data_IF_185218722493
#
_entry.id   IF_185218722493
#
_cell.length_a   1.000
_cell.length_b   1.000
_cell.length_c   1.000
_cell.angle_alpha   90.00
_cell.angle_beta   90.00
_cell.angle_gamma   90.00
#
_symmetry.space_group_name_H-M   'P 1'
#
loop_
_entity.id
_entity.type
_entity.pdbx_description
1 polymer ?
#
# COMPACT_ATOMS: atom_id res chain seq x y z
N UNK A 1 -11.09 25.42 3.86
CA UNK A 1 -12.42 24.83 4.36
C UNK A 1 -12.55 24.66 5.71
N UNK A 2 -12.07 22.93 5.87
CA UNK A 2 -11.93 22.28 7.03
C UNK A 2 -11.35 22.98 8.39
N UNK A 3 -10.19 24.11 8.31
CA UNK A 3 -9.90 24.89 9.19
C UNK A 3 -11.01 25.50 10.05
N UNK A 4 -11.91 26.23 8.95
CA UNK A 4 -13.46 27.07 9.46
C UNK A 4 -14.09 26.45 10.04
N UNK A 5 -14.23 25.28 9.79
CA UNK A 5 -15.09 24.06 10.65
C UNK A 5 -14.84 23.66 11.52
N UNK A 6 -13.46 23.27 12.39
CA UNK A 6 -12.81 22.99 13.07
C UNK A 6 -12.48 24.10 14.32
N UNK A 7 -12.45 24.87 13.82
CA UNK A 7 -12.10 25.88 14.66
C UNK A 7 -13.07 27.21 15.38
N UNK A 8 -14.38 26.40 14.89
CA UNK A 8 -15.52 27.07 15.51
C UNK A 8 -16.03 27.36 16.69
N UNK A 9 -16.01 28.02 17.86
CA UNK A 9 -15.70 28.32 19.18
C UNK A 9 -17.12 27.69 19.82
N UNK A 10 -18.09 27.56 19.52
CA UNK A 10 -19.19 26.91 20.16
C UNK A 10 -19.98 25.56 19.68
N UNK A 11 -18.78 24.70 18.79
CA UNK A 11 -19.04 23.24 18.22
C UNK A 11 -17.91 22.50 18.05
N UNK A 12 -17.23 21.96 18.71
CA UNK A 12 -16.06 20.98 18.44
C UNK A 12 -16.73 19.90 17.63
N UNK A 13 -16.40 20.27 16.29
CA UNK A 13 -17.08 18.83 15.67
C UNK A 13 -15.52 18.38 15.24
N UNK A 14 -15.61 17.31 15.22
CA UNK A 14 -14.71 15.99 15.12
C UNK A 14 -15.14 15.47 13.51
N UNK A 15 -14.15 16.00 12.18
CA UNK A 15 -14.01 14.90 11.19
C UNK A 15 -13.31 13.72 10.83
N UNK A 16 -14.08 12.82 10.57
CA UNK A 16 -13.00 11.69 9.93
C UNK A 16 -13.21 11.66 8.47
N UNK A 17 -12.12 11.36 8.22
CA UNK A 17 -11.35 11.32 6.96
C UNK A 17 -11.13 10.39 6.74
N UNK A 18 -11.78 9.74 5.60
CA UNK A 18 -11.55 8.05 5.11
C UNK A 18 -10.20 8.27 4.27
N UNK A 19 -9.24 7.54 4.50
CA UNK A 19 -8.18 6.92 3.95
C UNK A 19 -8.01 7.37 2.05
N UNK A 20 -8.87 6.89 1.53
CA UNK A 20 -9.11 6.79 0.01
C UNK A 20 -8.71 7.96 -0.38
N UNK A 21 -8.98 9.24 0.06
CA UNK A 21 -8.33 10.40 -0.70
C UNK A 21 -7.15 10.74 -0.09
N UNK A 22 -6.44 10.14 1.01
CA UNK A 22 -5.55 11.23 1.70
C UNK A 22 -4.24 11.93 0.98
N UNK A 23 -3.44 10.84 -0.38
CA UNK A 23 -2.44 10.92 -0.79
C UNK A 23 -3.01 12.91 -1.47
N UNK A 24 -3.50 13.18 -1.56
CA UNK A 24 -4.44 14.40 -2.97
C UNK A 24 -4.88 15.36 -1.90
N UNK A 25 -5.05 14.84 -0.77
CA UNK A 25 -5.76 15.97 0.21
C UNK A 25 -4.52 16.72 0.80
N UNK A 26 -3.40 15.68 1.17
CA UNK A 26 -1.47 16.11 1.69
C UNK A 26 -1.37 17.50 0.84
N UNK A 27 -2.03 17.28 -0.23
CA UNK A 27 -1.25 18.39 -1.83
C UNK A 27 -1.98 19.71 -2.03
N UNK A 28 -3.32 19.38 -1.56
CA UNK A 28 -4.08 20.35 -2.23
C UNK A 28 -4.56 21.26 -0.76
N UNK A 29 -4.38 21.25 0.58
CA UNK A 29 -4.34 21.80 1.63
C UNK A 29 -3.71 23.13 1.64
N UNK A 30 -4.35 24.37 1.39
CA UNK A 30 -3.70 25.65 1.49
C UNK A 30 -3.28 25.96 2.24
N UNK A 31 -3.85 25.30 3.59
CA UNK A 31 -3.82 26.11 5.02
C UNK A 31 -2.96 24.87 6.12
N UNK A 32 -2.38 25.47 6.30
CA UNK A 32 -1.42 23.98 8.02
C UNK A 32 -2.73 23.46 8.61
N UNK A 33 -2.60 22.10 8.75
CA UNK A 33 -3.56 21.50 10.05
C UNK A 33 -2.79 21.03 11.24
N UNK A 34 -1.17 21.16 10.82
CA UNK A 34 -0.34 20.79 11.89
C UNK A 34 -0.95 20.90 13.24
N UNK A 35 -0.93 20.08 14.34
CA UNK A 35 -0.94 20.01 15.62
C UNK A 35 -2.70 19.42 15.95
N UNK A 36 -3.41 19.45 14.91
CA UNK A 36 -4.89 19.49 15.18
C UNK A 36 -5.56 18.12 14.10
N UNK A 37 -4.74 17.15 13.74
CA UNK A 37 -5.24 16.34 12.66
C UNK A 37 -4.12 15.11 13.64
N UNK A 38 -4.63 13.58 13.42
CA UNK A 38 -3.94 12.78 13.71
C UNK A 38 -4.56 11.86 12.46
N UNK A 39 -3.32 11.42 11.94
CA UNK A 39 -3.38 10.54 11.11
C UNK A 39 -3.42 8.93 11.75
N UNK A 40 -4.41 7.70 11.88
CA UNK A 40 -4.06 6.65 11.32
C UNK A 40 -3.83 6.00 10.29
N UNK A 41 -2.89 5.37 10.16
CA UNK A 41 -2.49 4.54 9.02
C UNK A 41 -3.09 3.18 9.34
N UNK A 42 -4.44 2.51 8.44
CA UNK A 42 -4.82 1.23 8.73
C UNK A 42 -3.75 0.38 7.53
N UNK A 43 -3.48 -1.00 8.24
CA UNK A 43 -3.01 -1.51 7.44
C UNK A 43 -4.17 -3.16 7.06
N UNK A 44 -3.91 -3.80 5.80
CA UNK A 44 -4.60 -4.66 5.64
C UNK A 44 -4.48 -5.69 7.10
N UNK A 45 -5.52 -6.66 6.70
CA UNK A 45 -5.60 -7.54 8.23
C UNK A 45 -4.57 -8.24 8.32
N UNK A 46 -4.43 -8.70 9.27
CA UNK A 46 -2.84 -9.05 10.39
C UNK A 46 -3.54 -10.75 10.42
N UNK A 47 -2.15 -11.18 10.56
CA UNK A 47 -2.42 -13.01 10.56
C UNK A 47 -3.21 -13.26 11.89
N UNK A 48 -2.99 -12.45 13.00
CA UNK A 48 -3.07 -12.34 14.19
C UNK A 48 -4.85 -11.82 14.48
N UNK A 49 -5.17 -11.22 14.06
CA UNK A 49 -6.63 -10.21 14.14
C UNK A 49 -7.23 -11.13 12.99
N UNK A 50 -6.81 -11.93 11.93
CA UNK A 50 -7.59 -13.06 11.37
C UNK A 50 -8.00 -14.36 12.01
N UNK A 51 -6.64 -14.47 12.79
CA UNK A 51 -6.58 -15.66 13.71
C UNK A 51 -7.55 -15.55 15.03
N UNK A 52 -7.52 -14.25 15.31
CA UNK A 52 -8.38 -14.10 16.64
C UNK A 52 -10.17 -14.18 16.02
N UNK A 53 -10.25 -13.54 15.03
CA UNK A 53 -11.69 -13.67 14.50
C UNK A 53 -12.15 -15.11 14.01
N UNK A 54 -11.59 -15.99 13.87
CA UNK A 54 -11.91 -17.12 13.40
C UNK A 54 -11.57 -18.41 14.83
N UNK A 55 -11.81 -17.65 15.39
CA UNK A 55 -11.07 -18.18 17.30
C UNK A 55 -10.36 -19.69 17.42
N UNK A 56 -9.91 -19.70 18.47
CA UNK A 56 -9.45 -21.08 19.10
C UNK A 56 -9.32 -22.29 18.51
N UNK A 57 -10.52 -22.39 17.47
CA UNK A 57 -10.86 -23.85 16.55
C UNK A 57 -11.07 -24.20 15.78
N UNK A 58 -10.48 -22.64 14.71
CA UNK A 58 -11.32 -22.77 13.32
C UNK A 58 -10.07 -22.69 12.27
N UNK A 59 -8.87 -23.37 12.53
CA UNK A 59 -7.48 -23.34 11.71
C UNK A 59 -8.49 -24.64 10.79
N UNK A 60 -9.32 -24.42 9.79
CA UNK A 60 -9.27 -25.49 8.57
C UNK A 60 -8.46 -25.80 7.69
N UNK A 61 -8.10 -26.85 7.72
CA UNK A 61 -7.17 -27.26 6.50
C UNK A 61 -7.13 -26.31 5.34
N UNK A 62 -5.65 -25.87 5.19
CA UNK A 62 -5.93 -24.96 3.65
C UNK A 62 -6.08 -23.63 3.89
N UNK A 63 -6.57 -22.89 5.58
CA UNK A 63 -7.14 -21.31 5.65
C UNK A 63 -5.72 -20.67 5.70
N UNK A 64 -4.65 -21.27 6.39
CA UNK A 64 -3.58 -20.24 5.69
C UNK A 64 -3.44 -20.17 3.90
N UNK A 65 -3.38 -20.97 3.69
CA UNK A 65 -2.93 -21.22 1.99
C UNK A 65 -4.17 -20.45 1.45
N UNK A 66 -5.04 -20.25 2.03
CA UNK A 66 -6.12 -19.27 1.09
C UNK A 66 -5.96 -17.82 1.49
N UNK A 67 -5.21 -17.48 2.80
CA UNK A 67 -5.23 -16.45 2.90
C UNK A 67 -4.05 -15.56 2.63
N UNK A 68 -2.59 -16.72 2.22
CA UNK A 68 -1.35 -16.68 2.15
C UNK A 68 -1.48 -16.08 0.36
N UNK A 69 -2.72 -16.87 -0.94
CA UNK A 69 -3.20 -16.58 -1.97
C UNK A 69 -3.97 -15.38 -2.33
N UNK A 70 -4.73 -15.09 -1.15
CA UNK A 70 -5.72 -13.55 -0.91
C UNK A 70 -5.04 -12.74 -0.67
N UNK A 71 -3.97 -12.59 0.13
CA UNK A 71 -3.57 -11.38 0.81
C UNK A 71 -4.27 -10.36 2.12
N UNK A 72 -3.52 -9.17 2.87
CA UNK A 72 -4.36 -8.99 3.69
C UNK A 72 -5.29 -7.75 3.60
N UNK A 73 -5.62 -7.38 2.00
CA UNK A 73 -6.52 -6.08 1.27
C UNK A 73 -7.42 -6.80 1.92
N UNK A 74 -8.81 -6.09 2.76
CA UNK A 74 -9.96 -6.52 3.22
C UNK A 74 -10.95 -7.09 2.16
N UNK A 75 -10.64 -6.35 0.65
CA UNK A 75 -11.59 -6.66 -0.64
C UNK A 75 -11.14 -8.29 -1.52
N UNK A 76 -10.02 -8.00 -1.56
CA UNK A 76 -9.49 -9.25 -2.48
C UNK A 76 -9.70 -10.35 -0.88
N UNK A 77 -9.58 -10.46 0.14
CA UNK A 77 -9.26 -11.32 1.76
C UNK A 77 -11.13 -11.64 1.34
N UNK A 78 -12.01 -11.12 1.55
CA UNK A 78 -13.31 -11.46 1.28
C UNK A 78 -13.76 -11.60 -0.02
N UNK A 79 -13.56 -11.65 -0.74
CA UNK A 79 -13.90 -12.34 -2.34
C UNK A 79 -14.28 -13.50 -1.75
N UNK A 80 -15.38 -14.14 -3.09
CA UNK A 80 -16.10 -14.79 -3.25
C UNK A 80 -15.37 -15.57 -3.44
N UNK A 81 -14.32 -16.01 -4.35
CA UNK A 81 -13.77 -16.95 -4.63
C UNK A 81 -11.99 -16.09 -4.89
N UNK A 82 -11.41 -17.51 -5.24
CA UNK A 82 -10.09 -16.75 -5.53
C UNK A 82 -9.98 -15.84 -7.36
N UNK A 83 -10.11 -16.83 -7.97
CA UNK A 83 -10.20 -15.48 -9.09
C UNK A 83 -10.57 -14.27 -8.91
N UNK A 84 -11.65 -13.75 -8.04
CA UNK A 84 -12.43 -12.53 -7.88
C UNK A 84 -11.34 -11.97 -6.96
N UNK A 85 -10.42 -12.87 -6.28
CA UNK A 85 -9.61 -11.86 -5.31
C UNK A 85 -8.22 -11.35 -6.11
N UNK A 86 -8.12 -12.86 -6.83
CA UNK A 86 -7.02 -11.91 -8.07
C UNK A 86 -7.59 -11.00 -9.23
N UNK A 87 -8.50 -11.13 -9.65
CA UNK A 87 -8.75 -10.13 -10.25
C UNK A 87 -8.29 -8.55 -9.59
N UNK A 88 -9.08 -8.51 -8.16
CA UNK A 88 -8.95 -6.97 -7.43
C UNK A 88 -8.04 -6.88 -7.10
N UNK A 89 -6.50 -7.70 -7.02
CA UNK A 89 -4.70 -7.76 -6.68
C UNK A 89 -4.80 -7.36 -7.67
N UNK A 90 -5.00 -7.35 -9.41
CA UNK A 90 -4.38 -7.55 -10.29
C UNK A 90 -4.46 -5.68 -10.77
N UNK A 91 -5.78 -5.40 -10.25
CA UNK A 91 -6.59 -4.14 -10.76
C UNK A 91 -5.67 -3.26 -9.83
N UNK A 92 -5.56 -3.58 -8.17
CA UNK A 92 -5.02 -2.95 -7.58
C UNK A 92 -3.45 -2.44 -7.82
N UNK A 93 -2.63 -3.58 -8.16
CA UNK A 93 -1.31 -3.54 -8.46
C UNK A 93 -1.34 -2.58 -9.73
N UNK A 94 -1.69 -3.05 -11.16
CA UNK A 94 -1.63 -1.65 -12.25
C UNK A 94 -2.15 -0.36 -12.06
N UNK A 95 -3.37 -0.54 -10.93
CA UNK A 95 -3.51 0.98 -10.50
C UNK A 95 -2.57 1.48 -9.71
N UNK A 96 -2.07 1.11 -8.41
CA UNK A 96 -0.88 1.44 -8.05
C UNK A 96 0.39 1.85 -9.14
N UNK A 97 0.77 1.08 -9.61
CA UNK A 97 2.13 1.18 -10.73
C UNK A 97 1.52 2.14 -11.49
N UNK A 98 0.86 2.29 -12.05
CA UNK A 98 0.32 3.69 -13.11
C UNK A 98 0.03 4.94 -12.45
N UNK A 99 -0.66 4.92 -11.26
CA UNK A 99 -1.37 6.55 -10.53
C UNK A 99 -0.15 6.51 -9.26
N UNK A 100 0.17 5.55 -8.68
CA UNK A 100 0.68 6.33 -7.14
C UNK A 100 2.22 6.39 -6.92
N UNK A 101 2.65 5.44 -7.79
CA UNK A 101 4.19 5.41 -7.94
C UNK A 101 4.92 6.62 -8.86
N UNK A 102 4.23 7.19 -9.79
CA UNK A 102 4.57 8.23 -10.19
C UNK A 102 4.38 9.59 -9.59
N UNK A 103 3.11 9.64 -8.80
CA UNK A 103 2.97 10.43 -7.36
C UNK A 103 4.69 10.78 -6.55
N UNK A 104 4.83 9.25 -6.47
CA UNK A 104 6.07 9.22 -5.28
C UNK A 104 7.61 9.56 -5.91
N UNK A 105 7.50 9.79 -6.86
CA UNK A 105 8.94 10.50 -7.60
C UNK A 105 9.52 9.18 -8.74
N UNK A 106 8.75 7.98 -8.93
CA UNK A 106 9.00 6.53 -9.51
C UNK A 106 8.28 7.04 -11.49
N UNK A 107 9.57 7.60 -12.33
CA UNK A 107 8.73 7.89 -13.49
C UNK A 107 9.73 6.85 -14.56
N UNK A 108 9.21 5.97 -13.84
CA UNK A 108 9.22 4.65 -15.32
C UNK A 108 8.13 4.34 -15.80
N UNK A 109 8.05 3.89 -17.13
CA UNK A 109 6.85 2.88 -17.48
C UNK A 109 6.54 1.56 -16.84
N UNK A 110 4.88 1.92 -16.56
CA UNK A 110 4.31 0.95 -15.50
C UNK A 110 4.64 -0.45 -15.90
N UNK A 111 5.07 -0.93 -17.25
CA UNK A 111 5.59 -2.21 -17.93
C UNK A 111 6.90 -2.58 -17.01
N UNK A 112 7.52 -1.44 -17.00
CA UNK A 112 9.13 -1.72 -16.97
C UNK A 112 9.01 -1.60 -14.69
N UNK A 113 7.95 -1.14 -14.32
CA UNK A 113 7.85 -0.92 -13.04
C UNK A 113 7.17 -2.59 -12.57
N UNK A 114 6.24 -3.08 -13.45
CA UNK A 114 5.47 -4.29 -13.12
C UNK A 114 6.95 -5.21 -12.94
N UNK A 115 7.93 -5.44 -13.94
CA UNK A 115 9.17 -6.27 -13.89
C UNK A 115 9.84 -6.09 -13.24
N UNK A 116 9.84 -4.65 -12.39
CA UNK A 116 10.98 -4.25 -11.04
C UNK A 116 10.70 -4.87 -9.85
N UNK A 117 9.00 -4.77 -9.51
CA UNK A 117 8.09 -5.58 -8.93
C UNK A 117 8.55 -7.01 -8.62
N UNK A 118 8.09 -7.32 -9.85
CA UNK A 118 8.08 -8.60 -10.00
C UNK A 118 9.42 -9.82 -9.86
N UNK A 119 10.44 -8.25 -10.14
CA UNK A 119 12.09 -9.04 -9.79
C UNK A 119 12.56 -9.49 -8.39
N UNK A 120 11.79 -7.79 -7.31
CA UNK A 120 12.10 -7.62 -5.83
C UNK A 120 11.03 -8.99 -5.16
N UNK A 121 9.85 -9.23 -5.53
CA UNK A 121 9.18 -10.99 -5.37
C UNK A 121 9.83 -11.80 -4.88
N UNK A 122 10.76 -12.37 -6.20
CA UNK A 122 11.80 -13.28 -6.77
C UNK A 122 12.99 -13.13 -5.74
N UNK A 123 12.93 -11.77 -4.88
CA UNK A 123 14.68 -11.44 -4.22
C UNK A 123 14.62 -11.89 -2.73
N UNK A 124 13.29 -12.64 -2.65
CA UNK A 124 13.53 -13.05 -0.88
C UNK A 124 14.14 -13.79 -0.44
N UNK A 125 15.42 -13.57 0.59
CA UNK A 125 15.90 -14.61 0.91
C UNK A 125 17.82 -14.35 0.43
N UNK A 126 17.53 -13.80 -0.40
CA UNK A 126 18.89 -13.39 -1.32
C UNK A 126 19.73 -12.11 -0.27
N UNK A 127 20.36 -12.19 -1.36
CA UNK A 127 21.69 -10.68 -0.60
C UNK A 127 21.44 -9.94 -1.98
N UNK A 128 20.97 -8.61 -1.64
CA UNK A 128 20.65 -7.63 -3.13
C UNK A 128 21.56 -7.48 -3.44
N UNK A 129 21.31 -7.38 -4.89
CA UNK A 129 22.45 -6.66 -6.21
C UNK A 129 21.64 -5.85 -7.08
N UNK A 130 21.93 -4.88 -6.53
CA UNK A 130 20.95 -3.60 -7.82
C UNK A 130 22.03 -3.58 -9.42
N UNK A 131 23.29 -4.04 -9.42
CA UNK A 131 23.58 -4.45 -10.60
C UNK A 131 22.85 -5.36 -11.70
N UNK A 132 22.21 -6.72 -10.88
CA UNK A 132 21.86 -7.26 -11.68
C UNK A 132 20.36 -6.67 -12.14
N UNK A 133 19.72 -6.19 -11.14
CA UNK A 133 18.63 -5.40 -11.38
C UNK A 133 18.47 -4.32 -12.61
N UNK A 134 19.03 -3.34 -12.04
CA UNK A 134 19.72 -2.33 -12.75
C UNK A 134 19.99 -2.69 -14.25
N UNK A 135 20.73 -3.84 -14.98
CA UNK A 135 20.86 -4.60 -15.95
C UNK A 135 19.42 -4.64 -16.78
N UNK A 136 18.93 -5.37 -15.90
CA UNK A 136 17.25 -6.10 -16.68
C UNK A 136 16.71 -4.70 -16.94
N UNK A 137 16.62 -3.63 -15.88
CA UNK A 137 15.56 -3.02 -16.27
C UNK A 137 15.95 -1.63 -17.43
N UNK A 138 17.26 -1.85 -16.96
CA UNK A 138 18.27 -0.77 -18.63
C UNK A 138 18.32 0.63 -17.83
N UNK A 139 18.45 0.63 -16.41
CA UNK A 139 18.47 1.35 -15.81
C UNK A 139 20.13 1.90 -14.77
N UNK A 140 20.51 2.70 -14.20
CA UNK A 140 21.40 3.07 -13.19
C UNK A 140 21.60 2.12 -12.03
N UNK A 141 22.17 1.75 -11.78
CA UNK A 141 22.13 0.88 -10.03
C UNK A 141 22.16 2.06 -9.12
N UNK A 142 21.78 3.60 -9.47
CA UNK A 142 21.84 4.71 -8.75
C UNK A 142 19.92 4.71 -8.53
N UNK A 143 19.76 4.36 -9.64
CA UNK A 143 17.84 4.57 -10.03
C UNK A 143 17.25 3.61 -9.19
N UNK A 144 18.08 2.21 -9.51
CA UNK A 144 17.13 1.16 -8.73
C UNK A 144 17.25 1.16 -7.32
N UNK A 145 18.57 1.76 -6.47
CA UNK A 145 18.99 1.97 -4.96
C UNK A 145 17.69 3.00 -5.04
N UNK A 146 17.70 4.15 -5.44
CA UNK A 146 16.74 5.34 -5.21
C UNK A 146 15.17 4.57 -4.64
N UNK A 147 14.92 3.92 -6.00
CA UNK A 147 13.73 3.34 -5.99
C UNK A 147 13.10 2.31 -4.91
N UNK A 148 14.48 1.36 -4.81
CA UNK A 148 14.12 0.48 -3.24
C UNK A 148 13.61 1.36 -2.26
N UNK A 149 14.70 2.61 -1.80
CA UNK A 149 14.57 3.38 -0.68
C UNK A 149 13.35 3.96 -1.23
N UNK A 150 12.83 4.54 -2.41
CA UNK A 150 11.53 5.05 -2.09
C UNK A 150 9.84 4.28 -1.72
N UNK A 151 10.25 2.75 -2.25
CA UNK A 151 9.40 1.98 -1.55
C UNK A 151 9.31 1.39 -0.24
N UNK A 152 10.50 1.03 0.36
CA UNK A 152 10.73 0.68 1.53
C UNK A 152 10.13 2.20 2.67
N UNK A 153 10.13 3.26 2.08
CA UNK A 153 9.54 4.77 2.70
C UNK A 153 8.20 4.39 3.18
N UNK A 154 7.37 3.64 2.03
CA UNK A 154 6.01 3.87 2.21
C UNK A 154 5.34 3.00 3.62
N UNK A 155 6.46 2.03 4.03
CA UNK A 155 6.06 0.91 4.66
C UNK A 155 6.56 1.31 6.06
N UNK A 156 7.77 2.65 6.37
CA UNK A 156 7.79 2.28 7.39
C UNK A 156 7.86 3.88 8.51
N UNK A 157 6.35 4.22 7.75
CA UNK A 157 5.67 5.06 8.28
C UNK A 157 4.54 4.61 9.59
#
# INVERSE_FOLDING_TARGET
>A
MLRVLADRPDTPARFLILGSAAPEFSRHTAESLAGRVAFQELDGFGLDELAAANGPNHIAPGWLDTRWLRGGFPRSLLASDLPSSREWREAFIRTYLERDLPQLGINLPALTLRRFWTMLAHYHGQTWNSSEIARSLGVSDKTVSRYLDILGRTHRR
#
